data_IF_398851837279
#
_entry.id   IF_398851837279
#
_cell.length_a   1.000
_cell.length_b   1.000
_cell.length_c   1.000
_cell.angle_alpha   90.00
_cell.angle_beta   90.00
_cell.angle_gamma   90.00
#
_symmetry.space_group_name_H-M   'P 1'
#
loop_
_entity.id
_entity.type
_entity.pdbx_description
1 polymer ?
#
# COMPACT_ATOMS: atom_id res chain seq x y z
N UNK A 1 13.14 5.28 1.79
CA UNK A 1 12.79 4.45 1.63
C UNK A 1 12.17 3.27 2.88
N UNK A 2 12.89 2.99 3.91
CA UNK A 2 13.20 1.93 4.45
C UNK A 2 12.06 2.82 5.67
N UNK A 3 12.23 4.35 6.21
CA UNK A 3 11.62 4.76 6.88
C UNK A 3 9.76 4.67 6.73
N UNK A 4 9.47 5.12 5.29
CA UNK A 4 8.17 4.74 4.36
C UNK A 4 7.55 3.78 4.53
N UNK A 5 8.27 2.19 4.66
CA UNK A 5 7.88 1.00 4.86
C UNK A 5 7.87 0.74 6.36
N UNK A 6 8.63 0.95 6.87
CA UNK A 6 8.41 1.16 8.50
C UNK A 6 6.96 1.68 8.96
N UNK A 7 6.78 2.79 8.52
CA UNK A 7 5.59 3.85 8.94
C UNK A 7 4.23 3.01 8.26
N UNK A 8 4.93 2.49 6.81
CA UNK A 8 3.40 1.52 6.51
C UNK A 8 3.00 -0.38 7.66
N UNK A 9 4.33 -0.64 7.73
CA UNK A 9 4.04 -1.69 8.48
C UNK A 9 4.04 -1.55 10.13
N UNK A 10 3.95 -0.20 10.99
CA UNK A 10 4.07 -0.30 12.05
C UNK A 10 2.56 0.10 12.17
N UNK A 11 2.20 0.90 11.75
CA UNK A 11 0.90 1.39 10.82
C UNK A 11 -0.24 0.35 10.92
N UNK A 12 0.17 -0.54 10.37
CA UNK A 12 -1.06 -1.86 10.54
C UNK A 12 -0.77 -2.52 11.48
N UNK A 13 0.30 -3.00 12.01
CA UNK A 13 1.05 -4.00 13.39
C UNK A 13 0.12 -3.26 14.37
N UNK A 14 0.14 -2.21 14.74
CA UNK A 14 -0.86 -1.25 15.90
C UNK A 14 -1.82 -0.84 15.75
N UNK A 15 -2.78 -1.27 14.52
CA UNK A 15 -3.42 -1.36 14.34
C UNK A 15 -4.97 -2.29 15.69
N UNK A 16 -5.63 -1.74 16.26
CA UNK A 16 -6.47 -2.60 17.35
C UNK A 16 -7.20 -3.49 16.57
N UNK A 17 -8.06 -3.37 15.41
CA UNK A 17 -8.42 -4.73 14.89
C UNK A 17 -7.51 -5.59 14.37
N UNK A 18 -6.58 -5.24 14.28
CA UNK A 18 -5.32 -6.39 13.43
C UNK A 18 -4.84 -7.04 14.53
N UNK A 19 -4.70 -6.59 15.76
CA UNK A 19 -4.50 -7.01 16.78
C UNK A 19 -5.22 -8.05 16.91
N UNK A 20 -6.35 -7.90 17.37
CA UNK A 20 -7.34 -8.77 17.54
C UNK A 20 -7.75 -9.80 16.61
N UNK A 21 -7.39 -10.09 15.37
CA UNK A 21 -7.56 -10.31 14.26
C UNK A 21 -6.69 -11.79 14.09
N UNK A 22 -5.12 -11.48 14.74
CA UNK A 22 -4.16 -11.96 14.85
C UNK A 22 -4.62 -13.52 15.26
N UNK A 23 -4.70 -13.44 17.24
CA UNK A 23 -4.70 -14.74 17.42
C UNK A 23 -5.88 -15.74 16.92
N UNK A 24 -7.30 -15.04 16.58
CA UNK A 24 -8.48 -15.91 15.95
C UNK A 24 -7.38 -17.01 14.83
N UNK A 25 -6.94 -15.88 13.42
CA UNK A 25 -6.74 -16.32 12.64
C UNK A 25 -5.24 -17.29 12.70
N UNK A 26 -4.76 -17.00 14.05
CA UNK A 26 -3.45 -18.38 14.15
C UNK A 26 -4.07 -19.58 14.44
N UNK A 27 -4.71 -19.93 15.35
CA UNK A 27 -5.93 -20.81 15.82
C UNK A 27 -5.90 -21.51 14.30
N UNK A 28 -7.39 -20.78 13.75
CA UNK A 28 -7.22 -21.33 12.40
C UNK A 28 -6.90 -22.05 11.47
N UNK A 29 -5.76 -21.41 11.62
CA UNK A 29 -4.38 -21.67 10.60
C UNK A 29 -3.67 -22.99 10.84
N UNK A 30 -3.57 -23.35 12.76
CA UNK A 30 -3.02 -24.40 13.45
C UNK A 30 -4.12 -25.49 12.96
N UNK A 31 -5.43 -25.60 13.16
CA UNK A 31 -6.24 -26.41 12.47
C UNK A 31 -6.24 -27.11 11.78
N UNK A 32 -6.70 -26.03 10.94
CA UNK A 32 -6.29 -25.97 9.13
C UNK A 32 -5.09 -26.86 8.41
N UNK A 33 -3.94 -26.30 9.25
CA UNK A 33 -2.32 -27.40 8.97
C UNK A 33 -2.76 -28.62 9.58
N UNK A 34 -3.68 -29.21 10.34
CA UNK A 34 -3.76 -30.59 10.68
C UNK A 34 -4.35 -31.13 9.87
N UNK A 35 -5.51 -30.58 9.25
CA UNK A 35 -6.34 -31.15 8.33
C UNK A 35 -6.12 -30.93 6.48
N UNK A 36 -5.67 -30.32 6.28
CA UNK A 36 -5.29 -30.18 4.92
C UNK A 36 -3.98 -29.72 4.73
N UNK A 37 -2.84 -30.13 3.90
CA UNK A 37 -1.99 -30.17 2.99
C UNK A 37 -1.61 -28.65 2.18
N UNK A 38 -2.11 -27.92 2.47
CA UNK A 38 -2.32 -26.34 1.47
C UNK A 38 -1.49 -25.10 1.95
N UNK A 39 -1.20 -25.09 1.21
CA UNK A 39 -0.23 -23.29 1.58
C UNK A 39 -1.45 -22.04 2.06
N UNK A 40 -0.78 -21.91 3.24
CA UNK A 40 -1.97 -21.12 4.36
C UNK A 40 -1.31 -19.55 3.49
N UNK A 41 -2.28 -18.67 3.50
CA UNK A 41 -1.49 -17.62 3.16
C UNK A 41 -1.10 -16.71 4.46
N UNK A 42 0.11 -16.02 4.34
CA UNK A 42 0.64 -14.96 5.56
C UNK A 42 -0.21 -14.60 6.16
N UNK A 43 0.03 -14.36 7.74
CA UNK A 43 -0.79 -13.41 8.12
C UNK A 43 -0.11 -12.31 8.60
N UNK A 44 1.25 -12.40 8.26
CA UNK A 44 1.90 -10.74 8.77
C UNK A 44 1.98 -10.10 7.47
N UNK A 45 1.51 -8.48 8.06
CA UNK A 45 1.53 -7.45 6.61
C UNK A 45 2.79 -7.80 6.03
N UNK A 46 2.71 -7.48 4.43
CA UNK A 46 3.94 -7.45 3.24
C UNK A 46 3.82 -6.02 2.70
N UNK A 47 4.77 -5.27 2.61
CA UNK A 47 5.18 -4.31 1.67
C UNK A 47 5.88 -4.65 0.62
N UNK A 48 5.36 -3.92 -0.87
CA UNK A 48 5.88 -4.75 -2.20
C UNK A 48 6.41 -3.15 -2.46
N UNK A 49 7.58 -3.27 -3.16
CA UNK A 49 7.80 -2.07 -3.44
C UNK A 49 8.04 -2.44 -5.79
N UNK A 50 7.46 -1.16 -6.25
CA UNK A 50 7.38 -0.92 -7.59
C UNK A 50 8.42 0.09 -7.67
N UNK A 51 9.35 0.17 -8.84
CA UNK A 51 10.28 0.73 -9.36
C UNK A 51 9.32 1.85 -10.67
N UNK A 52 9.26 2.98 -10.70
CA UNK A 52 8.77 3.30 -12.25
C UNK A 52 10.02 4.26 -12.23
N UNK A 53 9.75 5.11 -13.48
CA UNK A 53 10.90 6.11 -13.98
C UNK A 53 10.86 7.09 -13.23
N UNK A 54 10.19 7.65 -12.57
CA UNK A 54 10.22 8.76 -11.83
C UNK A 54 9.52 8.87 -10.40
N UNK A 55 9.12 7.73 -9.84
CA UNK A 55 8.66 7.45 -8.64
C UNK A 55 8.74 6.00 -7.94
N UNK A 56 8.43 5.78 -7.01
CA UNK A 56 8.30 4.48 -6.30
C UNK A 56 6.92 4.16 -5.84
N UNK A 57 6.67 3.13 -6.20
CA UNK A 57 5.21 2.57 -5.65
C UNK A 57 5.26 1.70 -4.70
N UNK A 58 4.60 1.48 -3.01
CA UNK A 58 4.77 0.90 -2.09
C UNK A 58 3.09 0.65 -2.39
N UNK A 59 2.94 -0.73 -2.35
CA UNK A 59 1.76 -2.00 -1.92
C UNK A 59 2.30 -2.41 -0.83
N UNK A 60 0.62 -2.67 -0.29
CA UNK A 60 0.78 -3.05 1.18
C UNK A 60 -0.41 -4.11 1.16
N UNK A 61 0.04 -5.28 2.22
CA UNK A 61 -1.36 -6.39 1.71
C UNK A 61 -0.87 -6.89 3.86
N UNK A 62 -2.17 -7.04 4.03
CA UNK A 62 -2.49 -7.27 5.36
C UNK A 62 -4.05 -8.09 5.08
N UNK A 63 -3.84 -9.47 6.40
CA UNK A 63 -5.34 -9.85 6.53
C UNK A 63 -6.00 -9.14 7.23
N UNK A 64 -7.43 -8.90 6.88
CA UNK A 64 -8.13 -8.40 8.25
C UNK A 64 -9.81 -9.13 7.51
N UNK A 65 -10.65 -8.54 8.83
CA UNK A 65 -11.89 -8.89 8.71
C UNK A 65 -12.40 -8.34 7.49
N UNK A 66 -13.22 -9.55 7.01
CA UNK A 66 -13.66 -8.85 5.70
C UNK A 66 -14.99 -7.51 5.45
N UNK A 67 -15.39 -7.71 6.94
CA UNK A 67 -16.59 -6.65 7.26
C UNK A 67 -16.02 -5.22 7.20
N UNK A 68 -14.95 -5.38 8.02
CA UNK A 68 -14.14 -4.43 8.50
C UNK A 68 -13.33 -3.81 7.40
N UNK A 69 -12.72 -4.36 6.21
CA UNK A 69 -12.28 -4.46 5.19
C UNK A 69 -12.07 -2.38 4.68
N UNK A 70 -13.38 -1.81 4.36
CA UNK A 70 -13.43 -0.62 4.26
C UNK A 70 -12.54 0.33 5.18
N UNK A 71 -13.56 0.14 6.27
CA UNK A 71 -13.13 0.85 7.23
C UNK A 71 -11.59 0.87 7.58
N UNK A 72 -10.78 -0.35 7.83
CA UNK A 72 -10.22 -0.38 8.28
C UNK A 72 -9.28 0.11 6.68
N UNK A 73 -8.79 -0.14 6.18
CA UNK A 73 -8.32 0.63 4.60
C UNK A 73 -8.33 2.04 4.52
N UNK A 74 -9.38 2.59 4.92
CA UNK A 74 -9.36 4.28 5.52
C UNK A 74 -8.64 4.53 6.55
N UNK A 75 -8.63 4.11 7.44
CA UNK A 75 -8.20 4.27 8.97
C UNK A 75 -6.90 4.55 8.43
N UNK A 76 -6.32 3.28 8.17
CA UNK A 76 -4.53 2.92 7.56
C UNK A 76 -4.33 3.87 6.56
N UNK A 77 -4.93 3.74 5.84
CA UNK A 77 -4.39 5.37 4.80
C UNK A 77 -4.25 6.40 5.12
N UNK A 78 -5.29 7.41 6.18
CA UNK A 78 -5.19 8.55 6.82
C UNK A 78 -4.10 8.29 7.71
N UNK A 79 -3.86 7.49 8.33
CA UNK A 79 -2.87 7.34 9.08
C UNK A 79 -1.51 7.17 8.58
N UNK A 80 -1.55 7.02 7.80
CA UNK A 80 0.06 6.95 7.12
C UNK A 80 0.17 7.89 6.09
N UNK A 81 -0.66 8.25 5.77
CA UNK A 81 -0.48 9.81 5.24
C UNK A 81 -0.21 10.81 6.12
N UNK A 82 -0.50 10.61 7.23
CA UNK A 82 -0.20 11.74 7.95
C UNK A 82 1.23 11.26 8.75
N UNK A 83 1.51 10.32 9.01
CA UNK A 83 2.93 9.69 8.90
C UNK A 83 3.63 10.24 8.29
N UNK A 84 3.49 10.13 6.69
CA UNK A 84 4.50 10.24 5.85
C UNK A 84 4.62 12.08 5.92
N UNK A 85 3.58 12.78 5.87
CA UNK A 85 3.83 14.31 6.13
C UNK A 85 4.72 14.74 7.47
N UNK A 86 4.34 14.20 8.43
CA UNK A 86 5.52 14.13 9.56
C UNK A 86 7.10 13.87 9.35
N UNK A 87 7.29 12.95 8.68
CA UNK A 87 8.48 12.23 8.02
C UNK A 87 8.51 13.41 6.88
N UNK A 88 8.00 13.98 6.26
CA UNK A 88 8.91 14.93 5.25
C UNK A 88 8.58 13.83 3.83
N UNK A 89 8.11 12.76 3.87
CA UNK A 89 7.77 11.98 2.71
C UNK A 89 6.82 12.40 1.50
N UNK A 90 7.36 13.21 0.86
CA UNK A 90 6.04 13.35 -0.30
C UNK A 90 5.91 12.48 -0.93
N UNK A 91 4.41 12.59 -1.12
CA UNK A 91 3.58 11.74 -2.18
C UNK A 91 3.64 12.12 -3.66
N UNK A 92 4.04 11.47 -4.57
CA UNK A 92 4.03 11.40 -6.19
C UNK A 92 2.21 11.91 -6.38
N UNK A 93 2.19 13.58 -6.86
CA UNK A 93 1.31 13.83 -7.16
C UNK A 93 1.63 13.48 -8.73
N UNK A 94 0.20 13.38 -9.46
CA UNK A 94 0.05 13.16 -11.15
C UNK A 94 1.24 13.95 -11.43
N UNK A 95 1.69 12.97 -12.78
CA UNK A 95 3.10 14.60 -13.75
C UNK A 95 2.23 14.74 -14.57
N UNK A 96 2.01 15.60 -14.73
CA UNK A 96 0.95 16.24 -15.88
C UNK A 96 2.28 16.78 -17.01
N UNK A 97 2.57 16.10 -17.81
CA UNK A 97 3.55 16.96 -19.03
C UNK A 97 2.71 17.53 -20.11
N UNK A 98 2.54 18.70 -19.98
CA UNK A 98 2.48 19.56 -20.71
C UNK A 98 3.49 19.51 -21.98
N UNK A 99 2.88 18.85 -23.62
CA UNK A 99 3.91 18.77 -24.59
C UNK A 99 3.17 19.87 -25.45
N UNK A 100 4.10 21.18 -25.54
CA UNK A 100 3.97 22.01 -26.28
C UNK A 100 4.11 21.97 -27.41
N UNK A 101 3.17 21.19 -28.83
CA UNK A 101 3.78 21.55 -30.25
C UNK A 101 3.85 22.66 -30.63
N UNK A 102 5.13 22.89 -31.52
CA UNK A 102 5.31 24.62 -32.21
C UNK A 102 4.38 24.56 -32.87
N UNK A 103 3.39 25.40 -32.84
CA UNK A 103 2.82 26.15 -34.19
C UNK A 103 3.33 26.24 -35.55
N UNK A 104 3.46 25.31 -36.20
CA UNK A 104 3.83 25.42 -37.38
C UNK A 104 3.53 26.34 -38.03
N UNK A 105 4.25 27.40 -38.29
CA UNK A 105 4.40 28.34 -39.00
C UNK A 105 4.88 27.82 -40.47
N UNK A 106 4.24 27.05 -41.11
CA UNK A 106 4.96 27.29 -42.74
C UNK A 106 4.03 27.41 -43.51
N UNK A 107 3.95 28.51 -44.27
CA UNK A 107 3.36 29.02 -45.16
C UNK A 107 2.99 27.76 -47.03
N UNK A 108 1.85 27.54 -46.71
CA UNK A 108 2.10 26.54 -48.66
C UNK A 108 3.54 26.81 -49.51
N UNK A 109 3.68 26.35 -49.85
CA UNK A 109 4.95 26.51 -51.41
C UNK A 109 4.29 26.71 -52.34
N UNK A 110 4.85 27.81 -53.44
CA UNK A 110 4.60 29.00 -54.18
C UNK A 110 3.76 28.04 -55.66
#
# INVERSE_FOLDING_TARGET
MAKAMMIMMETVQNHPQYQNLLPQAEEQRRQARRMLAVKLTPLEPRVFVRLTDNWVSLGMVYPVDNDLRRMFRSEVSQRILAEFAKAGIQIASETLAIVRFPNNLFPPPP
#
